data_IF_017191945154
#
_entry.id   IF_017191945154
#
_cell.length_a   1.000
_cell.length_b   1.000
_cell.length_c   1.000
_cell.angle_alpha   90.00
_cell.angle_beta   90.00
_cell.angle_gamma   90.00
#
_symmetry.space_group_name_H-M   'P 1'
#
loop_
_entity.id
_entity.type
_entity.pdbx_description
1 polymer ?
#
# COMPACT_ATOMS: atom_id res chain seq x y z
N UNK A 1 -8.55 -11.61 -10.76
CA UNK A 1 -8.06 -11.83 -10.06
C UNK A 1 -6.88 -12.59 -9.13
N UNK A 2 -5.77 -12.35 -8.91
CA UNK A 2 -4.88 -13.20 -8.70
C UNK A 2 -4.71 -13.32 -6.85
N UNK A 3 -4.09 -14.13 -6.70
CA UNK A 3 -3.81 -15.09 -5.28
C UNK A 3 -3.72 -14.07 -4.14
N UNK A 4 -3.45 -12.98 -4.17
CA UNK A 4 -2.85 -11.44 -3.24
C UNK A 4 -4.37 -11.11 -3.34
N UNK A 5 -5.48 -11.43 -4.09
CA UNK A 5 -6.64 -10.81 -3.96
C UNK A 5 -7.10 -9.14 -4.71
N UNK A 6 -5.97 -8.98 -5.89
CA UNK A 6 -5.71 -7.60 -6.39
C UNK A 6 -6.16 -8.42 -7.96
N UNK A 7 -6.21 -7.76 -8.68
CA UNK A 7 -6.30 -7.77 -10.08
C UNK A 7 -5.61 -7.46 -10.87
N UNK A 8 -5.38 -8.67 -11.59
CA UNK A 8 -4.15 -8.28 -12.48
C UNK A 8 -4.42 -8.36 -14.05
N UNK A 9 -3.93 -7.63 -14.56
CA UNK A 9 -4.27 -7.31 -16.44
C UNK A 9 -2.76 -8.00 -16.71
N UNK A 10 -2.99 -9.54 -17.45
CA UNK A 10 -2.34 -10.00 -18.17
C UNK A 10 -1.53 -9.12 -18.99
N UNK A 11 -0.06 -8.89 -19.65
CA UNK A 11 0.85 -8.31 -19.86
C UNK A 11 1.03 -6.89 -19.57
N UNK A 12 0.14 -6.44 -18.56
CA UNK A 12 0.13 -5.00 -17.89
C UNK A 12 0.59 -5.10 -16.84
N UNK A 13 -0.09 -5.89 -15.64
CA UNK A 13 0.85 -5.95 -14.01
C UNK A 13 -0.78 -5.38 -13.87
N UNK A 14 -0.37 -5.12 -12.26
CA UNK A 14 -1.57 -4.93 -11.43
C UNK A 14 -1.24 -3.57 -10.29
N UNK A 15 -0.39 -2.83 -11.27
CA UNK A 15 -0.17 -1.64 -11.05
C UNK A 15 -1.19 -0.30 -11.42
N UNK A 16 -2.67 -0.41 -10.88
CA UNK A 16 -3.83 0.02 -11.40
C UNK A 16 -5.24 0.82 -10.54
N UNK A 17 -5.76 1.69 -10.33
CA UNK A 17 -6.73 2.01 -10.29
C UNK A 17 -7.78 1.52 -10.66
N UNK A 18 -8.92 1.06 -9.69
CA UNK A 18 -10.23 0.66 -10.89
C UNK A 18 -11.19 1.69 -9.87
N UNK A 19 -11.62 1.82 -11.60
CA UNK A 19 -12.83 2.91 -11.50
C UNK A 19 -14.61 2.13 -11.78
N UNK A 20 -15.27 2.37 -11.82
CA UNK A 20 -16.91 2.29 -11.75
C UNK A 20 -17.98 3.12 -12.10
N UNK A 21 -18.38 2.79 -13.19
CA UNK A 21 -19.35 3.83 -13.69
C UNK A 21 -20.85 3.67 -13.84
N UNK A 22 -21.66 3.90 -13.36
CA UNK A 22 -22.93 3.75 -12.84
C UNK A 22 -23.74 4.30 -13.65
N UNK A 23 -24.48 3.25 -14.56
CA UNK A 23 -25.11 4.31 -16.23
C UNK A 23 -26.60 3.24 -16.42
N UNK A 24 -27.39 3.95 -16.85
CA UNK A 24 -28.80 3.26 -16.53
C UNK A 24 -29.17 3.23 -18.00
N UNK A 25 -28.19 2.77 -18.72
CA UNK A 25 -27.95 2.14 -20.51
C UNK A 25 -28.02 0.09 -20.15
N UNK A 26 -29.13 -0.50 -20.88
CA UNK A 26 -28.73 -1.71 -21.15
C UNK A 26 -27.52 -2.11 -22.01
N UNK A 27 -26.64 -3.24 -21.03
CA UNK A 27 -25.54 -3.58 -21.78
C UNK A 27 -25.96 -4.53 -23.32
N UNK A 28 -24.97 -4.63 -24.22
CA UNK A 28 -25.45 -5.30 -25.65
C UNK A 28 -24.49 -6.72 -25.01
N UNK A 29 -23.25 -6.55 -24.47
CA UNK A 29 -22.73 -7.68 -24.42
C UNK A 29 -22.00 -7.30 -23.11
N UNK A 30 -21.69 -9.01 -21.86
CA UNK A 30 -21.11 -8.96 -21.31
C UNK A 30 -19.88 -9.67 -21.37
N UNK A 31 -18.47 -9.37 -20.37
CA UNK A 31 -17.04 -10.11 -21.03
C UNK A 31 -17.30 -11.16 -20.33
N UNK A 32 -16.64 -12.36 -20.57
CA UNK A 32 -16.21 -13.79 -19.80
C UNK A 32 -15.36 -13.91 -19.10
N UNK A 33 -15.40 -14.17 -17.44
CA UNK A 33 -14.85 -14.34 -16.91
C UNK A 33 -13.46 -14.96 -17.27
N UNK A 34 -12.44 -14.40 -16.90
CA UNK A 34 -10.64 -14.81 -17.40
C UNK A 34 -10.16 -16.01 -16.42
N UNK A 35 -9.32 -17.02 -16.80
CA UNK A 35 -8.90 -17.80 -16.69
C UNK A 35 -7.84 -17.46 -15.03
N UNK A 36 -7.76 -17.91 -13.97
CA UNK A 36 -6.44 -17.51 -13.18
C UNK A 36 -5.05 -17.93 -13.76
N UNK A 37 -4.52 -16.76 -13.85
CA UNK A 37 -2.90 -16.68 -14.30
C UNK A 37 -2.02 -16.77 -13.43
N UNK A 38 -2.20 -17.25 -12.14
CA UNK A 38 -1.39 -17.23 -11.22
C UNK A 38 -0.68 -19.09 -11.02
N UNK A 39 -1.32 -20.06 -11.73
CA UNK A 39 -0.74 -21.32 -11.50
C UNK A 39 -0.11 -21.55 -10.12
N UNK A 40 0.63 -21.95 -10.10
CA UNK A 40 1.61 -22.68 -9.08
C UNK A 40 2.41 -21.57 -7.93
N UNK A 41 2.27 -20.26 -8.70
CA UNK A 41 2.95 -19.23 -8.18
C UNK A 41 2.61 -18.80 -6.62
N UNK A 42 3.29 -18.77 -5.55
CA UNK A 42 2.99 -18.23 -4.47
C UNK A 42 3.71 -17.28 -4.33
N UNK A 43 4.24 -16.23 -4.88
CA UNK A 43 5.51 -15.34 -4.27
C UNK A 43 4.73 -14.02 -3.73
N UNK A 44 3.16 -13.93 -3.79
CA UNK A 44 2.87 -12.83 -3.20
C UNK A 44 2.47 -12.71 -1.88
N UNK A 45 1.84 -14.79 -1.03
CA UNK A 45 1.96 -15.12 -0.21
C UNK A 45 3.00 -15.07 0.79
N UNK A 46 4.23 -15.41 0.18
CA UNK A 46 5.21 -15.79 0.93
C UNK A 46 6.16 -14.00 0.96
N UNK A 47 6.05 -12.95 0.40
CA UNK A 47 6.52 -11.41 0.46
C UNK A 47 5.58 -10.93 1.33
N UNK A 48 4.34 -11.66 1.92
CA UNK A 48 3.41 -10.84 2.57
C UNK A 48 4.46 -10.85 4.21
N UNK A 49 4.56 -9.71 4.47
CA UNK A 49 5.64 -9.23 5.64
C UNK A 49 4.49 -9.86 6.84
N UNK A 50 3.18 -9.67 7.25
CA UNK A 50 2.45 -9.86 8.08
C UNK A 50 1.97 -10.95 8.18
N UNK A 51 1.72 -11.95 6.95
CA UNK A 51 1.07 -13.12 6.55
C UNK A 51 -0.17 -12.73 6.58
N UNK A 52 -0.63 -11.45 6.36
CA UNK A 52 -1.94 -11.51 5.86
C UNK A 52 -2.57 -12.08 4.72
N UNK A 53 -2.03 -12.34 4.04
CA UNK A 53 -2.37 -13.37 2.89
C UNK A 53 -2.47 -14.79 3.32
N UNK A 54 -3.64 -15.14 4.50
CA UNK A 54 -3.30 -16.48 4.56
C UNK A 54 -3.56 -17.77 3.52
N UNK A 55 -3.60 -17.84 2.25
CA UNK A 55 -3.52 -18.48 1.11
C UNK A 55 -4.27 -17.59 0.01
N UNK A 56 -4.41 -18.95 -1.05
CA UNK A 56 -4.60 -18.17 -2.03
C UNK A 56 -6.40 -17.61 -2.27
N UNK A 57 -6.22 -16.30 -2.34
CA UNK A 57 -7.56 -15.34 -2.36
C UNK A 57 -8.27 -15.60 -0.83
N UNK A 58 -7.05 -15.35 0.13
CA UNK A 58 -7.97 -15.18 1.47
C UNK A 58 -6.58 -13.85 2.11
N UNK A 59 -7.45 -12.91 2.34
CA UNK A 59 -6.97 -11.79 2.66
C UNK A 59 -7.27 -11.43 4.43
N UNK A 60 -6.46 -11.49 5.35
CA UNK A 60 -7.02 -11.22 6.64
C UNK A 60 -6.51 -9.45 6.42
N UNK A 61 -7.80 -8.82 6.50
CA UNK A 61 -6.89 -6.98 6.49
C UNK A 61 -6.66 -7.04 7.70
N UNK A 62 -6.89 -7.45 9.21
CA UNK A 62 -6.51 -6.93 10.88
C UNK A 62 -4.86 -7.08 10.62
N UNK A 63 -4.28 -8.05 9.21
CA UNK A 63 -3.29 -8.22 9.33
C UNK A 63 -2.61 -7.72 8.21
N UNK A 64 -2.75 -6.52 7.42
CA UNK A 64 -2.50 -6.46 6.02
C UNK A 64 -2.12 -4.93 6.85
N UNK A 65 -0.65 -4.41 6.26
CA UNK A 65 -0.32 -3.43 6.11
C UNK A 65 -0.62 -2.55 5.50
N UNK A 66 -1.15 -2.63 4.61
CA UNK A 66 -2.00 -1.67 4.08
C UNK A 66 -3.21 -0.95 4.68
N UNK A 67 -3.90 -2.31 4.83
CA UNK A 67 -5.25 -1.60 6.16
C UNK A 67 -4.81 -0.57 7.63
N UNK A 68 -3.79 -1.97 8.04
CA UNK A 68 -3.32 -0.72 9.35
C UNK A 68 -2.52 0.41 8.96
N UNK A 69 -2.22 0.46 8.12
CA UNK A 69 -1.34 2.50 7.82
C UNK A 69 -2.48 3.18 7.49
N UNK A 70 -3.71 2.54 6.70
CA UNK A 70 -4.23 4.01 6.08
C UNK A 70 -5.60 3.89 6.60
N UNK A 71 -6.35 2.85 7.24
CA UNK A 71 -8.00 2.51 7.41
C UNK A 71 -7.88 2.27 9.14
N UNK A 72 -6.87 2.03 9.43
CA UNK A 72 -7.19 1.20 10.84
C UNK A 72 -6.56 2.48 11.92
N UNK A 73 -7.51 2.92 13.14
CA UNK A 73 -7.85 4.57 13.88
C UNK A 73 -6.79 3.56 15.79
N UNK A 74 -7.17 2.42 15.57
CA UNK A 74 -6.31 1.99 16.82
C UNK A 74 -4.91 2.05 17.40
N UNK A 75 -4.30 1.64 17.95
CA UNK A 75 -2.61 1.58 17.72
C UNK A 75 -2.04 0.70 17.61
N UNK A 76 -1.02 0.85 16.72
CA UNK A 76 -0.37 -0.42 15.99
C UNK A 76 0.34 -0.83 16.95
N UNK A 77 0.42 -2.58 17.04
CA UNK A 77 0.96 -3.01 17.94
C UNK A 77 2.96 -3.28 17.82
N UNK A 78 3.83 -3.02 18.75
CA UNK A 78 4.89 -3.19 17.97
C UNK A 78 5.34 -4.35 17.53
N UNK A 79 4.99 -5.21 17.54
CA UNK A 79 5.41 -6.28 16.19
C UNK A 79 4.89 -5.91 14.83
N UNK A 80 4.24 -5.00 14.86
CA UNK A 80 3.40 -4.10 13.46
C UNK A 80 4.42 -3.10 12.98
N UNK A 81 5.00 -2.70 13.97
CA UNK A 81 5.74 -1.79 13.43
C UNK A 81 7.36 -2.45 13.03
N UNK A 82 7.22 -3.37 13.82
CA UNK A 82 8.72 -4.07 13.54
C UNK A 82 8.57 -4.73 11.75
N UNK A 83 7.61 -4.91 11.63
CA UNK A 83 7.19 -5.52 10.37
C UNK A 83 6.97 -4.02 9.02
N UNK A 84 7.08 -3.32 9.41
CA UNK A 84 6.39 -2.19 8.53
C UNK A 84 7.40 -1.92 7.56
N UNK A 85 8.92 -1.97 7.88
CA UNK A 85 9.96 -1.81 7.10
C UNK A 85 9.91 0.42 7.45
N UNK A 86 9.99 0.73 6.17
CA UNK A 86 10.37 2.30 5.93
C UNK A 86 8.76 2.97 5.24
N UNK A 87 7.77 2.17 5.45
CA UNK A 87 6.43 2.01 4.64
C UNK A 87 5.46 2.71 6.13
N UNK A 88 5.13 3.94 5.76
CA UNK A 88 4.62 5.47 6.74
C UNK A 88 2.68 4.76 5.89
N UNK A 89 2.90 4.31 4.51
CA UNK A 89 1.28 4.52 4.40
C UNK A 89 1.42 3.58 3.29
N UNK A 90 0.17 2.76 3.14
CA UNK A 90 0.52 1.35 2.31
C UNK A 90 1.30 0.26 2.21
N UNK A 91 1.58 -0.46 1.51
CA UNK A 91 1.87 -1.59 1.58
C UNK A 91 2.11 -2.62 0.15
N UNK A 92 2.80 -1.74 -0.95
CA UNK A 92 2.96 -2.89 -2.12
C UNK A 92 3.27 -4.49 -2.25
N UNK A 93 4.14 -4.69 -1.29
CA UNK A 93 5.00 -6.02 -0.61
C UNK A 93 4.41 -7.29 -1.77
N UNK A 94 3.26 -7.66 -1.83
CA UNK A 94 2.90 -8.81 -2.82
C UNK A 94 2.40 -8.07 -4.09
N UNK A 95 2.11 -6.77 -4.54
CA UNK A 95 2.22 -6.48 -5.95
C UNK A 95 3.39 -6.46 -6.19
N UNK A 96 4.95 -5.77 -5.61
CA UNK A 96 6.02 -6.18 -6.19
C UNK A 96 6.80 -7.45 -6.20
N UNK A 97 6.36 -8.25 -5.38
CA UNK A 97 6.85 -10.35 -5.59
C UNK A 97 5.68 -10.25 -7.07
N UNK A 98 4.98 -10.06 -7.16
CA UNK A 98 4.09 -10.44 -8.35
C UNK A 98 4.75 -10.67 -10.08
N UNK A 99 4.99 -11.78 -10.61
CA UNK A 99 5.95 -11.87 -11.51
C UNK A 99 5.19 -10.91 -12.58
N UNK A 100 3.64 -10.70 -12.67
CA UNK A 100 2.96 -9.67 -14.14
C UNK A 100 3.49 -8.52 -13.94
N UNK A 101 4.08 -8.06 -12.73
CA UNK A 101 3.92 -6.65 -12.73
C UNK A 101 5.87 -6.01 -13.39
N UNK A 102 6.53 -7.07 -13.62
CA UNK A 102 7.52 -7.15 -14.57
C UNK A 102 7.12 -6.65 -15.90
N UNK A 103 6.06 -6.57 -16.27
CA UNK A 103 5.41 -5.57 -17.62
C UNK A 103 4.65 -4.08 -17.21
N UNK A 104 4.75 -3.75 -15.91
CA UNK A 104 4.16 -2.66 -15.36
C UNK A 104 5.15 -1.51 -16.30
N UNK A 105 4.57 -0.66 -16.57
CA UNK A 105 5.06 1.05 -17.34
C UNK A 105 5.12 2.05 -16.28
N UNK A 106 5.73 3.07 -16.31
CA UNK A 106 5.81 4.01 -15.36
C UNK A 106 4.39 4.81 -15.89
N UNK A 107 3.41 5.59 -14.91
CA UNK A 107 2.54 6.58 -14.80
C UNK A 107 3.15 7.70 -15.57
N UNK A 108 2.19 8.24 -16.49
CA UNK A 108 2.56 9.34 -17.42
C UNK A 108 1.95 9.96 -16.67
N UNK A 109 0.83 10.01 -15.85
CA UNK A 109 -0.39 11.02 -15.46
C UNK A 109 0.10 12.08 -14.65
N UNK A 110 0.20 13.28 -14.86
CA UNK A 110 0.73 14.39 -14.39
C UNK A 110 0.45 14.48 -12.47
N UNK A 111 -0.84 14.27 -12.37
CA UNK A 111 -1.79 14.24 -11.45
C UNK A 111 -1.17 13.23 -10.09
N UNK A 112 -0.92 12.12 -10.81
CA UNK A 112 -0.29 11.20 -10.12
C UNK A 112 1.34 11.20 -9.63
N UNK A 113 2.11 11.71 -10.17
CA UNK A 113 3.41 12.22 -10.14
C UNK A 113 3.42 12.95 -8.79
N UNK A 114 4.13 12.60 -7.41
CA UNK A 114 5.08 13.18 -6.44
C UNK A 114 5.28 14.79 -6.40
N UNK A 115 4.72 15.26 -5.78
CA UNK A 115 5.07 16.64 -5.69
C UNK A 115 6.70 17.10 -5.17
N UNK A 116 7.16 18.13 -5.58
CA UNK A 116 8.30 18.29 -5.46
C UNK A 116 9.04 18.23 -3.45
N UNK A 117 8.05 19.12 -3.60
CA UNK A 117 8.05 19.43 -1.65
C UNK A 117 7.77 17.93 -0.77
N UNK A 118 7.23 17.13 -1.59
CA UNK A 118 7.31 15.49 -0.97
C UNK A 118 8.70 15.00 -1.29
N UNK A 119 9.15 15.15 -2.27
CA UNK A 119 10.07 13.97 -2.63
C UNK A 119 11.48 14.81 -2.20
N UNK A 120 11.45 16.19 -1.57
CA UNK A 120 12.77 16.71 -1.05
C UNK A 120 12.45 16.61 0.55
N UNK A 121 11.85 16.11 1.36
CA UNK A 121 11.44 15.80 2.69
C UNK A 121 12.44 14.60 2.63
N UNK A 122 13.26 14.94 3.87
CA UNK A 122 14.40 14.05 4.70
C UNK A 122 13.62 13.37 5.73
N UNK A 123 14.51 12.48 6.57
CA UNK A 123 14.12 11.61 7.70
C UNK A 123 13.26 12.75 9.02
N UNK A 124 13.89 13.61 9.07
CA UNK A 124 14.18 14.51 10.10
C UNK A 124 12.59 15.64 9.49
N UNK A 125 12.06 15.66 8.78
CA UNK A 125 11.09 16.92 8.01
C UNK A 125 9.37 15.63 8.37
N UNK A 126 10.15 14.17 8.25
CA UNK A 126 8.90 13.01 8.64
C UNK A 126 8.60 13.55 10.12
N UNK A 127 9.62 13.17 11.17
CA UNK A 127 9.21 13.38 12.51
C UNK A 127 8.88 14.47 12.92
N UNK A 128 9.15 15.46 12.18
CA UNK A 128 8.87 17.30 13.11
C UNK A 128 7.81 17.21 12.20
N UNK A 129 6.76 16.67 11.32
CA UNK A 129 5.96 16.94 10.62
C UNK A 129 4.52 17.72 11.06
N UNK A 130 4.62 18.86 11.06
CA UNK A 130 3.44 19.83 11.76
C UNK A 130 1.80 19.25 10.76
N UNK A 131 0.83 19.36 12.07
CA UNK A 131 -0.18 18.94 11.35
C UNK A 131 -0.55 20.28 9.79
N UNK A 132 -0.03 21.96 10.14
CA UNK A 132 -0.34 22.23 9.14
C UNK A 132 0.69 21.92 7.64
N UNK A 133 1.58 21.90 8.31
CA UNK A 133 2.89 20.73 6.80
C UNK A 133 2.22 19.80 6.19
N UNK A 134 1.74 19.24 6.65
CA UNK A 134 0.62 17.79 6.73
C UNK A 134 -0.32 17.84 5.71
N UNK A 135 -1.16 19.16 6.03
CA UNK A 135 -2.49 19.51 4.97
C UNK A 135 -1.74 20.01 3.98
N UNK A 136 -1.03 21.22 3.59
CA UNK A 136 -0.32 21.52 2.58
C UNK A 136 0.16 20.24 1.68
N UNK A 137 1.57 19.79 2.31
CA UNK A 137 2.16 18.60 1.54
C UNK A 137 0.84 17.66 0.79
N UNK A 138 0.12 17.09 1.53
CA UNK A 138 -0.61 16.14 0.66
C UNK A 138 -1.99 16.50 0.76
N UNK A 139 -2.02 17.72 0.25
CA UNK A 139 -3.59 18.45 -0.53
C UNK A 139 -3.91 17.46 -1.85
N UNK A 140 -4.97 17.29 -2.10
CA UNK A 140 -5.37 16.49 -3.26
C UNK A 140 -4.75 15.21 -2.74
N UNK A 141 -4.42 14.65 -1.97
CA UNK A 141 -3.65 12.96 -2.19
C UNK A 141 -4.15 12.19 -1.23
N UNK A 142 -4.41 10.98 -1.47
CA UNK A 142 -5.13 10.22 -1.01
C UNK A 142 -4.07 9.85 0.63
N UNK A 143 -3.32 9.91 0.76
CA UNK A 143 -2.82 10.06 2.04
C UNK A 143 -3.31 10.81 3.07
N UNK A 144 -4.12 11.77 2.59
CA UNK A 144 -5.39 12.32 3.80
C UNK A 144 -6.32 11.58 4.47
N UNK A 145 -6.33 10.17 3.67
CA UNK A 145 -7.10 9.00 4.17
C UNK A 145 -6.57 8.68 5.26
N UNK A 146 -5.33 8.44 6.15
CA UNK A 146 -5.08 7.99 7.04
C UNK A 146 -5.00 9.23 8.16
N UNK A 147 -5.30 10.45 8.02
CA UNK A 147 -5.60 11.50 8.51
C UNK A 147 -3.59 12.01 9.27
N UNK A 148 -3.79 13.21 9.71
CA UNK A 148 -2.51 13.38 9.91
C UNK A 148 -2.00 12.06 11.46
N UNK A 149 -2.80 12.23 12.51
CA UNK A 149 -2.99 11.03 13.87
C UNK A 149 -2.40 9.82 13.01
N UNK A 150 -2.91 9.48 12.19
CA UNK A 150 -2.95 7.87 11.72
C UNK A 150 -1.19 8.01 11.10
N UNK A 151 -0.97 9.12 10.11
CA UNK A 151 0.49 8.92 9.51
C UNK A 151 1.52 9.00 10.59
N UNK A 152 1.14 10.07 11.71
CA UNK A 152 2.28 10.05 12.85
C UNK A 152 2.31 8.90 13.51
N UNK A 153 0.94 8.67 13.67
CA UNK A 153 1.22 6.97 14.58
C UNK A 153 2.11 6.02 13.67
N UNK A 154 2.24 5.79 12.20
CA UNK A 154 2.39 5.25 11.74
C UNK A 154 4.41 5.43 11.56
N UNK A 155 4.49 6.87 11.42
CA UNK A 155 6.11 7.33 11.48
C UNK A 155 6.44 6.87 13.13
N UNK A 156 5.89 7.10 14.28
CA UNK A 156 6.19 6.55 15.09
C UNK A 156 6.80 5.63 15.52
N UNK A 157 5.82 4.09 15.27
CA UNK A 157 5.80 2.71 15.13
C UNK A 157 7.01 2.18 14.33
N UNK A 158 7.43 2.83 13.46
CA UNK A 158 8.90 2.55 12.32
C UNK A 158 10.10 3.30 13.14
N UNK A 159 9.92 4.28 14.43
CA UNK A 159 10.97 4.85 14.83
C UNK A 159 11.55 3.91 16.18
N UNK A 160 10.46 3.39 16.97
CA UNK A 160 10.76 2.90 18.14
C UNK A 160 12.14 1.80 17.96
N UNK A 161 12.07 1.26 16.97
CA UNK A 161 13.29 0.21 16.36
C UNK A 161 14.53 1.05 16.58
N UNK A 162 15.24 2.36 16.19
CA UNK A 162 16.02 3.07 15.95
C UNK A 162 16.91 3.28 17.34
N UNK A 163 15.80 3.38 18.39
CA UNK A 163 16.68 3.71 20.01
C UNK A 163 17.06 2.24 20.57
N UNK A 164 16.30 1.13 19.93
CA UNK A 164 17.42 -0.19 21.28
C UNK A 164 18.52 -0.44 20.56
N UNK A 165 18.86 -0.18 19.39
CA UNK A 165 20.34 -0.63 18.91
C UNK A 165 21.56 0.14 19.33
N UNK A 166 21.27 1.53 20.17
CA UNK A 166 22.42 2.24 20.81
C UNK A 166 22.79 1.73 22.19
N UNK A 167 21.86 0.56 22.75
CA UNK A 167 22.26 0.68 24.23
C UNK A 167 22.95 -0.83 24.54
N UNK A 168 23.82 -1.30 23.63
CA UNK A 168 24.42 -2.14 24.30
C UNK A 168 26.03 -1.92 23.49
N UNK A 169 26.80 -1.31 24.12
CA UNK A 169 28.47 -1.74 23.52
C UNK A 169 28.51 -1.01 25.23
#
# INVERSE_FOLDING_TARGET
IGKNTQLIIPRSGSFFFLGEIIIDLEADSYDSPQRNQCGSCTRCLDACPTKALEGPFRLNSERCLSYLTIEYRGDLKPETGKKMGNKIYGCDECLKACPWNRFARPCRTAEFQPSPSLLSMRKDDWHSLSEEQYKNVFKGSAVKRAKYNGLMRNIQAIHSKSTRNNSTN
#
